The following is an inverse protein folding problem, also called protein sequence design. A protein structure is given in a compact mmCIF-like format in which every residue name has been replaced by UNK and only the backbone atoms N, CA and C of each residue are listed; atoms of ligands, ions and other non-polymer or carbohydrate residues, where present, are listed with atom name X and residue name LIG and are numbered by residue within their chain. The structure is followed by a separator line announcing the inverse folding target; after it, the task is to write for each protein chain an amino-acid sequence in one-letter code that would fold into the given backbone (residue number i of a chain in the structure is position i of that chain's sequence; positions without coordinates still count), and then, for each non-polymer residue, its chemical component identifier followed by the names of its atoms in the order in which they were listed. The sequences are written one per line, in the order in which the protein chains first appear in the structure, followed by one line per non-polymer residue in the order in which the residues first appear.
data_IF_984684516794
#
_entry.id   IF_984684516794
#
_cell.length_a   1.000
_cell.length_b   1.000
_cell.length_c   1.000
_cell.angle_alpha   90.00
_cell.angle_beta   90.00
_cell.angle_gamma   90.00
#
_symmetry.space_group_name_H-M   'P 1'
#
loop_
_entity.id
_entity.type
_entity.pdbx_description
1 polymer ?
#
# COMPACT_ATOMS: atom_id res chain seq x y z
N UNK A 1 -34.03 -51.75 -54.90
CA UNK A 1 -34.35 -52.42 -53.78
C UNK A 1 -33.30 -53.33 -53.80
N UNK A 2 -32.58 -54.14 -52.38
CA UNK A 2 -32.32 -55.05 -52.52
C UNK A 2 -32.42 -56.01 -52.75
N UNK A 3 -31.96 -56.97 -53.28
CA UNK A 3 -32.28 -58.34 -54.28
C UNK A 3 -31.68 -59.45 -53.24
N UNK A 4 -32.67 -60.64 -53.28
CA UNK A 4 -32.31 -61.25 -52.07
C UNK A 4 -31.07 -61.68 -51.39
N UNK A 5 -30.60 -61.38 -49.93
CA UNK A 5 -29.46 -61.28 -49.30
C UNK A 5 -28.71 -60.20 -49.22
N UNK A 6 -28.88 -59.28 -49.22
CA UNK A 6 -28.65 -57.61 -49.45
C UNK A 6 -28.55 -57.22 -48.11
N UNK A 7 -27.95 -56.65 -47.22
CA UNK A 7 -27.85 -55.38 -45.69
C UNK A 7 -28.22 -53.97 -46.09
N UNK A 8 -28.80 -53.72 -45.75
CA UNK A 8 -29.09 -52.42 -45.55
C UNK A 8 -28.44 -51.73 -44.04
N UNK A 9 -27.18 -50.90 -43.86
CA UNK A 9 -26.96 -50.03 -42.94
C UNK A 9 -27.33 -48.76 -42.65
N UNK A 10 -28.20 -48.71 -41.85
CA UNK A 10 -28.42 -47.29 -41.18
C UNK A 10 -27.81 -46.78 -39.88
N UNK A 11 -26.88 -45.34 -39.86
CA UNK A 11 -26.37 -44.70 -39.16
C UNK A 11 -26.96 -43.94 -38.39
N UNK A 12 -26.91 -43.24 -37.39
CA UNK A 12 -27.75 -42.30 -36.24
C UNK A 12 -27.11 -42.16 -35.47
N UNK A 13 -27.00 -39.88 -34.88
CA UNK A 13 -26.13 -39.84 -34.03
C UNK A 13 -27.95 -39.01 -33.14
N UNK A 14 -27.57 -38.58 -31.79
CA UNK A 14 -28.15 -37.82 -31.01
C UNK A 14 -27.36 -37.72 -29.88
N UNK A 15 -27.70 -36.24 -29.44
CA UNK A 15 -26.78 -36.14 -28.35
C UNK A 15 -27.81 -36.12 -27.45
N UNK A 16 -26.95 -36.66 -25.99
CA UNK A 16 -27.65 -36.96 -24.76
C UNK A 16 -28.44 -35.97 -23.79
N UNK A 17 -29.16 -35.70 -23.72
CA UNK A 17 -29.26 -34.81 -22.74
C UNK A 17 -28.74 -34.34 -21.17
N UNK A 18 -28.24 -35.41 -20.43
CA UNK A 18 -27.69 -35.30 -18.83
C UNK A 18 -26.63 -36.83 -19.13
N UNK A 19 -26.27 -37.28 -17.98
CA UNK A 19 -25.54 -38.23 -17.24
C UNK A 19 -26.13 -39.72 -16.74
N UNK A 20 -27.51 -39.31 -16.86
CA UNK A 20 -28.23 -40.57 -16.72
C UNK A 20 -28.61 -41.68 -17.43
N UNK A 21 -27.95 -43.00 -16.59
CA UNK A 21 -27.76 -43.83 -17.39
C UNK A 21 -28.93 -44.28 -18.13
N UNK A 22 -29.29 -44.70 -19.41
CA UNK A 22 -30.12 -45.42 -20.47
C UNK A 22 -30.13 -46.08 -20.96
N UNK A 23 -31.12 -46.51 -21.86
CA UNK A 23 -31.11 -47.85 -22.97
C UNK A 23 -31.25 -46.78 -24.16
N UNK A 24 -30.58 -47.18 -25.38
CA UNK A 24 -30.92 -46.09 -26.56
C UNK A 24 -31.37 -47.41 -27.49
N UNK A 25 -32.77 -47.05 -27.78
CA UNK A 25 -33.75 -48.07 -28.56
C UNK A 25 -33.67 -47.85 -29.92
N UNK A 26 -33.05 -48.46 -30.93
CA UNK A 26 -33.08 -48.24 -32.18
C UNK A 26 -34.32 -49.71 -32.91
N UNK A 27 -35.33 -48.51 -33.60
CA UNK A 27 -36.52 -49.19 -33.94
C UNK A 27 -36.25 -49.60 -35.71
N UNK A 28 -36.53 -50.58 -36.65
CA UNK A 28 -36.44 -50.35 -38.23
C UNK A 28 -37.79 -51.20 -38.95
N UNK A 29 -38.34 -50.47 -39.70
CA UNK A 29 -39.60 -50.99 -40.52
C UNK A 29 -39.06 -51.13 -42.13
N UNK A 30 -39.47 -52.56 -42.07
CA UNK A 30 -39.67 -52.69 -43.58
C UNK A 30 -40.60 -52.86 -44.22
N UNK A 31 -41.08 -52.76 -45.16
CA UNK A 31 -42.39 -52.87 -46.24
C UNK A 31 -41.71 -54.04 -47.00
N UNK A 32 -42.82 -54.90 -46.63
CA UNK A 32 -42.64 -55.79 -47.42
C UNK A 32 -43.97 -56.18 -48.60
N UNK A 33 -44.07 -56.17 -49.73
CA UNK A 33 -44.27 -56.14 -50.87
C UNK A 33 -44.74 -57.85 -51.34
N UNK A 34 -46.03 -57.47 -51.96
CA UNK A 34 -46.39 -58.64 -53.03
C UNK A 34 -46.06 -58.25 -54.19
N UNK A 35 -45.33 -59.19 -55.59
CA UNK A 35 -45.64 -58.96 -56.70
C UNK A 35 -46.31 -60.14 -57.80
N UNK A 36 -47.42 -59.53 -58.12
CA UNK A 36 -48.26 -60.27 -58.93
C UNK A 36 -47.03 -60.53 -60.47
N UNK A 37 -46.92 -61.13 -61.02
CA UNK A 37 -46.73 -61.55 -62.26
C UNK A 37 -47.75 -61.32 -63.37
N UNK A 38 -47.67 -59.88 -64.06
CA UNK A 38 -48.65 -59.38 -65.05
C UNK A 38 -47.61 -59.62 -66.17
N UNK A 39 -48.92 -60.95 -66.98
CA UNK A 39 -48.44 -61.16 -68.24
C UNK A 39 -48.14 -60.15 -69.61
N UNK A 40 -49.31 -59.52 -69.35
CA UNK A 40 -49.31 -58.29 -70.15
C UNK A 40 -47.95 -57.26 -70.78
N UNK A 41 -47.04 -57.12 -69.41
CA UNK A 41 -46.09 -56.76 -69.75
C UNK A 41 -45.05 -57.46 -69.51
N UNK A 42 -45.03 -58.49 -69.16
CA UNK A 42 -43.59 -59.42 -68.82
C UNK A 42 -43.14 -59.15 -67.58
N UNK A 43 -43.77 -58.51 -66.80
CA UNK A 43 -42.93 -57.65 -65.66
C UNK A 43 -43.64 -58.28 -64.00
N UNK A 44 -42.98 -58.26 -63.13
CA UNK A 44 -43.69 -58.31 -61.85
C UNK A 44 -43.94 -56.85 -61.30
N UNK A 45 -45.58 -56.81 -61.29
CA UNK A 45 -46.07 -55.18 -60.51
C UNK A 45 -46.36 -55.38 -59.35
N UNK A 46 -45.98 -54.00 -58.49
CA UNK A 46 -46.24 -54.06 -56.99
C UNK A 46 -47.75 -54.05 -56.92
N UNK A 47 -48.04 -55.22 -56.20
CA UNK A 47 -49.57 -55.74 -56.28
C UNK A 47 -49.73 -55.44 -54.24
N UNK A 48 -49.98 -53.85 -54.01
CA UNK A 48 -50.21 -53.28 -52.94
C UNK A 48 -49.61 -53.99 -51.66
N UNK A 49 -49.45 -52.86 -50.29
CA UNK A 49 -48.32 -53.09 -49.37
C UNK A 49 -49.20 -54.23 -48.66
N UNK A 50 -48.42 -55.28 -48.50
CA UNK A 50 -48.86 -56.40 -47.92
C UNK A 50 -48.54 -56.81 -46.53
N UNK A 51 -47.62 -56.17 -45.70
CA UNK A 51 -47.38 -56.11 -44.29
C UNK A 51 -46.33 -55.50 -44.35
N UNK A 52 -45.69 -55.25 -43.03
CA UNK A 52 -44.28 -55.00 -42.12
C UNK A 52 -43.94 -55.77 -41.28
N UNK A 53 -42.40 -56.11 -41.55
CA UNK A 53 -41.43 -56.53 -40.64
C UNK A 53 -41.11 -55.49 -39.82
N UNK A 54 -40.82 -55.48 -38.27
CA UNK A 54 -40.48 -54.55 -37.32
C UNK A 54 -38.65 -55.26 -36.76
N UNK A 55 -38.34 -54.35 -36.22
CA UNK A 55 -36.66 -54.94 -36.14
C UNK A 55 -36.34 -54.02 -34.86
N UNK A 56 -35.98 -54.75 -34.13
CA UNK A 56 -35.52 -53.47 -32.78
C UNK A 56 -33.70 -53.74 -32.59
N UNK A 57 -32.60 -52.86 -32.00
CA UNK A 57 -32.05 -53.03 -31.63
C UNK A 57 -31.31 -52.33 -30.07
N UNK A 58 -31.20 -52.70 -29.03
CA UNK A 58 -30.92 -51.84 -28.38
C UNK A 58 -29.29 -51.69 -27.30
N UNK A 59 -28.89 -50.76 -26.99
CA UNK A 59 -27.76 -50.96 -26.04
C UNK A 59 -27.74 -49.91 -25.01
N UNK A 60 -26.89 -50.24 -24.13
CA UNK A 60 -26.97 -49.48 -22.68
C UNK A 60 -26.14 -48.24 -23.18
N UNK A 61 -26.54 -46.88 -22.67
CA UNK A 61 -25.65 -45.46 -22.77
C UNK A 61 -25.50 -45.59 -21.26
N UNK A 62 -24.14 -45.78 -20.14
CA UNK A 62 -23.76 -45.81 -18.99
C UNK A 62 -22.44 -44.50 -18.85
N UNK A 63 -22.60 -43.77 -18.28
CA UNK A 63 -21.58 -42.90 -17.56
C UNK A 63 -20.69 -43.73 -16.48
N UNK A 64 -21.21 -44.43 -15.68
CA UNK A 64 -20.97 -45.05 -14.27
C UNK A 64 -18.96 -45.33 -14.69
N UNK A 65 -18.82 -45.79 -15.58
CA UNK A 65 -16.95 -45.86 -15.91
C UNK A 65 -16.45 -44.79 -16.59
N UNK A 66 -17.21 -43.58 -16.45
CA UNK A 66 -16.75 -42.23 -17.49
C UNK A 66 -15.79 -41.52 -16.53
N UNK A 67 -14.20 -41.33 -17.36
CA UNK A 67 -13.20 -40.63 -16.48
C UNK A 67 -13.82 -39.28 -16.42
N UNK A 68 -13.87 -39.07 -15.17
CA UNK A 68 -13.92 -37.89 -14.95
C UNK A 68 -12.65 -37.09 -14.64
N UNK A 69 -12.18 -36.33 -15.41
CA UNK A 69 -10.88 -35.14 -14.80
C UNK A 69 -11.49 -33.61 -14.96
N UNK A 70 -11.22 -33.52 -13.54
CA UNK A 70 -11.63 -31.88 -13.44
C UNK A 70 -9.65 -31.35 -13.60
N UNK A 71 -10.62 -29.93 -13.35
CA UNK A 71 -9.31 -28.84 -13.68
C UNK A 71 -9.80 -27.53 -12.86
N UNK A 72 -8.37 -27.27 -12.34
CA UNK A 72 -8.28 -26.02 -11.35
C UNK A 72 -8.52 -26.76 -10.21
N UNK A 73 -8.45 -27.89 -9.71
CA UNK A 73 -8.57 -28.18 -8.69
C UNK A 73 -7.60 -28.10 -6.83
N UNK A 74 -6.73 -26.89 -7.95
CA UNK A 74 -5.38 -26.25 -6.60
C UNK A 74 -5.27 -24.99 -7.42
N UNK A 75 -5.54 -24.10 -6.05
CA UNK A 75 -4.75 -22.83 -6.47
C UNK A 75 -3.56 -22.10 -5.65
N UNK A 76 -2.44 -22.15 -6.12
CA UNK A 76 -1.85 -21.60 -5.25
C UNK A 76 -1.40 -19.71 -5.24
N UNK A 77 -1.59 -19.82 -3.80
CA UNK A 77 -1.62 -18.69 -2.69
C UNK A 77 -0.71 -17.53 -2.47
N UNK A 78 -0.76 -16.56 -2.82
CA UNK A 78 0.92 -15.86 -2.57
C UNK A 78 0.04 -14.30 -2.09
N UNK A 79 1.40 -13.51 -1.41
CA UNK A 79 0.98 -12.50 -0.82
C UNK A 79 2.14 -11.34 -1.24
N UNK A 80 2.12 -10.18 -1.74
CA UNK A 80 2.96 -9.40 -2.61
C UNK A 80 4.29 -8.74 -1.39
N UNK A 81 4.09 -9.14 0.06
CA UNK A 81 4.89 -8.43 0.99
C UNK A 81 5.38 -9.53 1.47
N UNK A 82 4.86 -11.40 1.99
CA UNK A 82 5.08 -12.31 2.37
C UNK A 82 5.49 -13.26 1.41
N UNK A 83 5.28 -13.15 0.21
CA UNK A 83 5.59 -14.09 -0.53
C UNK A 83 4.62 -15.31 -0.91
N UNK A 84 5.15 -16.70 -1.44
CA UNK A 84 3.94 -17.31 -1.57
C UNK A 84 3.70 -18.18 -0.13
N UNK A 85 2.51 -18.42 0.28
CA UNK A 85 1.42 -18.61 1.50
C UNK A 85 1.36 -20.09 1.21
N UNK A 86 1.25 -20.81 0.27
CA UNK A 86 1.30 -22.34 -0.09
C UNK A 86 0.21 -22.18 -1.23
N UNK A 87 -0.59 -23.78 -1.36
CA UNK A 87 -1.37 -24.38 -2.00
C UNK A 87 -2.99 -24.86 -1.51
N UNK A 88 -3.74 -24.22 -1.85
CA UNK A 88 -5.18 -24.65 -1.28
C UNK A 88 -5.92 -25.69 -2.39
N UNK A 89 -6.05 -26.86 -2.13
CA UNK A 89 -6.70 -27.75 -3.06
C UNK A 89 -8.10 -28.15 -2.41
N UNK A 90 -9.26 -28.13 -3.55
CA UNK A 90 -10.88 -29.04 -3.20
C UNK A 90 -10.19 -30.62 -3.16
N UNK A 91 -10.50 -31.52 -2.18
CA UNK A 91 -10.53 -32.77 -2.34
C UNK A 91 -11.16 -33.65 -3.29
N UNK A 92 -10.84 -34.59 -3.47
CA UNK A 92 -11.18 -35.46 -4.87
C UNK A 92 -12.98 -35.64 -4.53
N UNK A 93 -13.43 -35.60 -3.60
CA UNK A 93 -14.91 -35.56 -2.95
C UNK A 93 -15.59 -34.64 -3.76
N UNK A 94 -15.19 -33.39 -4.08
CA UNK A 94 -15.52 -32.07 -4.87
C UNK A 94 -16.21 -30.92 -3.66
N UNK A 95 -15.94 -31.42 -2.36
CA UNK A 95 -16.31 -30.13 -1.58
C UNK A 95 -15.53 -29.09 -1.17
N UNK A 96 -16.33 -27.60 -1.38
CA UNK A 96 -15.30 -26.74 -0.98
C UNK A 96 -14.37 -26.63 0.08
N UNK A 97 -12.87 -25.98 -0.25
CA UNK A 97 -11.94 -26.33 0.81
C UNK A 97 -11.94 -24.28 0.94
N UNK A 98 -11.80 -24.78 2.52
CA UNK A 98 -11.54 -22.80 3.19
C UNK A 98 -10.16 -23.51 4.01
N UNK A 99 -8.81 -22.06 3.68
CA UNK A 99 -8.19 -22.61 4.41
C UNK A 99 -7.90 -20.98 4.99
N UNK A 100 -7.36 -20.81 5.98
CA UNK A 100 -6.80 -19.60 6.49
C UNK A 100 -5.18 -19.83 6.61
N UNK A 101 -4.46 -18.24 6.41
CA UNK A 101 -3.25 -18.43 6.54
C UNK A 101 -2.09 -17.23 7.57
N UNK A 102 -1.90 -17.41 8.15
CA UNK A 102 -1.42 -16.36 9.31
C UNK A 102 -0.07 -16.02 9.01
N UNK A 103 0.33 -14.14 9.11
CA UNK A 103 1.66 -14.45 9.00
C UNK A 103 1.69 -12.64 9.88
N UNK A 104 2.70 -12.30 10.11
CA UNK A 104 2.68 -11.01 10.69
C UNK A 104 3.87 -10.22 9.86
N UNK A 105 3.65 -8.75 9.34
CA UNK A 105 4.25 -8.01 9.05
C UNK A 105 4.79 -6.79 9.46
N UNK A 106 5.68 -6.48 9.36
CA UNK A 106 6.45 -5.33 10.66
C UNK A 106 6.63 -4.02 9.38
N UNK A 107 5.02 -3.02 9.80
CA UNK A 107 5.49 -1.44 9.10
C UNK A 107 6.88 -0.99 9.93
N UNK A 108 7.78 -0.49 9.48
CA UNK A 108 8.83 0.42 10.09
C UNK A 108 10.28 -0.33 9.80
N UNK A 109 11.09 0.39 10.79
CA UNK A 109 11.30 2.18 11.18
C UNK A 109 10.57 2.95 10.03
N UNK A 110 9.92 3.45 10.75
CA UNK A 110 8.89 4.75 9.60
C UNK A 110 10.03 6.21 9.47
N UNK A 111 10.12 6.29 7.91
CA UNK A 111 10.60 7.68 7.64
C UNK A 111 9.85 8.42 7.87
N UNK A 112 10.20 9.95 7.56
CA UNK A 112 9.37 11.17 7.50
C UNK A 112 8.55 11.32 6.46
N UNK A 113 9.49 10.73 5.18
CA UNK A 113 8.99 10.58 3.72
C UNK A 113 7.84 9.61 3.68
N UNK A 114 7.70 8.43 4.00
CA UNK A 114 6.65 7.44 4.21
C UNK A 114 5.67 8.02 4.97
N UNK A 115 5.36 8.78 5.73
CA UNK A 115 4.50 9.34 6.58
C UNK A 115 3.35 10.07 5.72
N UNK A 116 1.85 9.97 6.08
CA UNK A 116 0.93 10.11 5.28
C UNK A 116 0.97 9.57 3.98
N UNK A 117 0.97 8.53 3.87
CA UNK A 117 1.36 7.32 2.81
C UNK A 117 0.63 6.16 3.51
N UNK A 118 0.23 4.96 2.63
CA UNK A 118 -0.54 4.14 2.83
C UNK A 118 0.52 2.78 2.73
N UNK A 119 0.75 1.78 3.22
CA UNK A 119 0.94 0.70 3.42
C UNK A 119 -0.13 -0.25 2.90
N UNK A 120 0.10 -1.19 1.47
CA UNK A 120 -0.93 -1.94 0.40
C UNK A 120 -0.73 -3.39 0.72
N UNK A 121 -1.29 -4.33 1.24
CA UNK A 121 -0.98 -6.00 1.71
C UNK A 121 -2.27 -6.73 0.24
N UNK A 122 -0.97 -7.23 -0.79
CA UNK A 122 -2.03 -7.52 -1.89
C UNK A 122 -2.19 -9.06 -1.48
N UNK A 123 -2.99 -10.09 -1.17
CA UNK A 123 -3.52 -11.39 -1.05
C UNK A 123 -3.79 -11.94 -2.70
N UNK A 124 -3.37 -12.96 -3.31
CA UNK A 124 -3.63 -13.67 -4.80
C UNK A 124 -3.57 -15.00 -4.90
N UNK A 125 -4.41 -15.13 -6.00
CA UNK A 125 -4.47 -16.67 -6.26
C UNK A 125 -4.38 -16.97 -7.99
N UNK A 126 -3.41 -17.70 -8.15
CA UNK A 126 -3.41 -18.44 -9.70
C UNK A 126 -4.36 -19.76 -9.45
N UNK A 127 -5.10 -20.52 -10.23
CA UNK A 127 -4.42 -21.92 -10.89
C UNK A 127 -3.62 -22.41 -11.77
N UNK A 128 -3.34 -23.32 -11.01
CA UNK A 128 -2.28 -24.17 -11.38
C UNK A 128 -2.33 -25.07 -13.01
N UNK A 129 -3.26 -25.84 -13.14
CA UNK A 129 -3.50 -26.58 -14.48
C UNK A 129 -3.73 -26.01 -15.89
N UNK A 130 -3.86 -25.06 -16.42
CA UNK A 130 -4.19 -24.55 -17.17
C UNK A 130 -3.40 -23.52 -18.47
N UNK A 131 -3.51 -23.68 -19.40
CA UNK A 131 -2.79 -22.95 -20.47
C UNK A 131 -3.47 -21.17 -20.44
N UNK A 132 -4.70 -21.04 -19.55
CA UNK A 132 -5.06 -19.63 -19.33
C UNK A 132 -5.62 -19.99 -17.61
N UNK A 133 -4.48 -19.55 -16.71
CA UNK A 133 -5.27 -19.92 -15.51
C UNK A 133 -5.75 -18.75 -14.50
N UNK A 134 -6.85 -18.96 -14.09
CA UNK A 134 -7.82 -18.23 -13.44
C UNK A 134 -7.22 -17.84 -12.36
N UNK A 135 -7.28 -15.96 -12.08
CA UNK A 135 -6.70 -15.40 -10.80
C UNK A 135 -7.75 -14.55 -10.17
N UNK A 136 -7.13 -14.17 -9.25
CA UNK A 136 -8.01 -13.24 -8.42
C UNK A 136 -7.28 -12.40 -7.21
N UNK A 137 -7.36 -11.56 -6.88
CA UNK A 137 -6.72 -10.57 -5.91
C UNK A 137 -7.24 -10.01 -4.55
N UNK A 138 -7.13 -9.75 -4.04
CA UNK A 138 -7.70 -8.74 -2.57
C UNK A 138 -6.59 -8.12 -1.92
N UNK A 139 -6.89 -6.52 -1.60
CA UNK A 139 -6.04 -6.26 -0.88
C UNK A 139 -6.87 -5.47 1.02
N UNK A 140 -5.40 -5.31 1.83
CA UNK A 140 -5.69 -4.50 3.07
C UNK A 140 -5.07 -3.37 2.79
N UNK A 141 -5.20 -2.19 2.87
CA UNK A 141 -4.51 -1.10 3.16
C UNK A 141 -4.45 -0.63 4.82
N UNK A 142 -3.73 -0.27 5.11
CA UNK A 142 -2.78 0.50 6.40
C UNK A 142 -2.45 2.00 6.46
N UNK A 143 -2.87 2.96 6.73
CA UNK A 143 -2.67 4.27 6.08
C UNK A 143 -1.12 4.86 7.33
N UNK A 144 -0.53 4.93 7.15
CA UNK A 144 0.80 5.51 8.05
C UNK A 144 0.08 7.14 8.58
N UNK A 145 -0.33 7.26 9.69
CA UNK A 145 -0.03 8.40 10.45
C UNK A 145 1.22 8.74 11.25
N UNK A 146 1.83 10.09 11.48
CA UNK A 146 2.58 10.24 12.14
C UNK A 146 2.25 11.42 12.38
N UNK A 147 2.60 11.67 14.36
CA UNK A 147 3.23 12.85 14.43
C UNK A 147 4.30 13.51 14.13
N UNK A 148 4.45 14.27 13.30
CA UNK A 148 5.62 14.83 12.64
C UNK A 148 5.78 16.22 13.54
N UNK A 149 7.23 16.01 13.97
CA UNK A 149 7.34 17.16 14.59
C UNK A 149 8.34 18.43 13.39
N UNK A 150 7.46 19.30 13.82
CA UNK A 150 8.17 20.49 12.42
C UNK A 150 7.34 21.12 12.10
N UNK A 151 7.19 21.96 10.84
CA UNK A 151 6.24 22.57 9.95
C UNK A 151 5.77 23.81 10.71
N UNK A 152 6.21 24.23 12.25
CA UNK A 152 5.48 25.37 12.77
C UNK A 152 6.69 26.38 13.79
N UNK A 153 6.67 27.97 13.47
CA UNK A 153 7.35 28.16 13.90
C UNK A 153 6.94 29.94 14.20
N UNK A 154 7.38 30.68 15.33
CA UNK A 154 6.89 31.98 15.52
C UNK A 154 8.46 32.71 15.09
N UNK A 155 8.34 34.10 14.69
CA UNK A 155 9.36 35.32 14.46
C UNK A 155 9.74 35.54 16.07
N UNK A 156 10.93 35.65 15.83
CA UNK A 156 11.72 36.64 16.51
C UNK A 156 10.68 37.81 17.18
N UNK A 157 9.97 38.61 16.37
CA UNK A 157 9.42 40.06 16.67
C UNK A 157 7.93 38.98 17.23
N UNK A 158 7.63 37.93 17.26
CA UNK A 158 6.43 37.59 18.03
C UNK A 158 6.39 37.17 19.03
N UNK A 159 7.67 36.60 19.94
CA UNK A 159 8.64 36.01 20.85
C UNK A 159 8.72 37.83 21.59
N UNK A 160 9.23 38.46 21.10
CA UNK A 160 9.64 39.97 22.15
C UNK A 160 8.39 40.49 22.28
N UNK A 161 6.77 40.34 21.75
CA UNK A 161 6.08 41.21 22.21
C UNK A 161 5.07 40.12 22.50
N UNK A 162 5.24 39.34 22.75
CA UNK A 162 4.54 38.05 24.31
C UNK A 162 5.39 37.35 24.84
N UNK A 163 6.28 37.93 25.60
CA UNK A 163 6.35 37.51 27.11
C UNK A 163 5.65 36.55 27.79
N UNK A 164 4.68 37.17 27.74
CA UNK A 164 3.43 35.80 28.30
C UNK A 164 3.39 34.48 27.84
N UNK A 165 3.67 34.45 26.79
CA UNK A 165 3.38 33.33 25.89
C UNK A 165 4.81 32.67 26.37
N UNK A 166 5.71 32.94 26.37
CA UNK A 166 7.00 32.16 26.46
C UNK A 166 6.54 30.83 27.35
N UNK A 167 7.51 29.98 27.26
CA UNK A 167 7.42 28.68 27.64
C UNK A 167 7.65 28.60 29.66
N UNK A 168 6.52 28.27 29.81
CA UNK A 168 6.36 27.44 31.01
C UNK A 168 6.33 26.15 31.77
N UNK A 169 7.08 25.79 32.41
CA UNK A 169 6.84 24.13 33.38
C UNK A 169 6.32 24.65 34.88
N UNK A 170 4.87 24.09 35.45
CA UNK A 170 4.27 24.35 36.27
C UNK A 170 4.45 25.00 36.89
N UNK A 171 3.74 27.01 36.01
CA UNK A 171 3.72 28.08 36.36
C UNK A 171 4.90 28.38 36.33
N UNK A 172 6.45 28.26 36.53
CA UNK A 172 7.61 28.63 36.29
C UNK A 172 8.27 28.71 34.89
N UNK A 173 8.82 29.62 34.57
CA UNK A 173 9.56 29.76 33.39
C UNK A 173 10.54 28.60 33.28
N UNK A 174 10.75 28.04 31.76
CA UNK A 174 11.58 27.42 31.63
C UNK A 174 12.86 28.05 30.82
N UNK A 175 12.59 29.42 30.76
CA UNK A 175 13.26 29.85 29.78
C UNK A 175 12.87 31.38 30.07
N UNK A 176 13.42 32.31 31.38
CA UNK A 176 12.81 33.66 31.15
C UNK A 176 13.13 34.70 30.80
N UNK A 177 12.66 35.82 30.20
CA UNK A 177 12.60 36.91 29.43
C UNK A 177 13.85 37.37 30.05
N UNK A 178 14.55 37.26 31.83
CA UNK A 178 15.53 38.05 31.95
C UNK A 178 16.61 37.10 32.31
N UNK A 179 16.38 35.88 32.20
CA UNK A 179 17.90 34.55 32.16
C UNK A 179 18.99 35.24 31.17
N UNK A 180 19.87 35.37 31.48
CA UNK A 180 21.13 35.95 30.79
C UNK A 180 21.80 34.54 29.59
N UNK A 181 22.01 35.03 28.51
CA UNK A 181 22.52 34.70 27.69
C UNK A 181 23.46 33.19 28.27
N UNK A 182 24.48 34.01 28.73
CA UNK A 182 25.43 33.46 29.19
C UNK A 182 25.30 31.63 29.67
N UNK A 183 24.13 31.61 30.77
CA UNK A 183 23.72 31.11 31.27
C UNK A 183 22.77 29.56 30.78
N UNK A 184 22.39 30.43 29.22
CA UNK A 184 21.74 29.61 28.63
C UNK A 184 22.49 28.61 27.12
N UNK A 185 23.89 29.68 26.70
CA UNK A 185 24.61 29.44 25.71
C UNK A 185 25.91 29.33 26.06
N UNK A 186 26.49 28.47 25.51
CA UNK A 186 28.17 28.20 25.76
C UNK A 186 28.92 29.27 25.42
N UNK A 187 29.24 30.24 26.08
CA UNK A 187 30.11 31.38 25.45
C UNK A 187 31.71 31.39 25.76
N UNK A 188 31.73 29.75 26.13
CA UNK A 188 33.77 29.58 26.39
C UNK A 188 34.13 29.17 24.80
N UNK A 189 35.34 30.03 24.67
CA UNK A 189 36.11 29.96 23.66
C UNK A 189 35.75 31.24 22.53
N UNK A 190 34.73 32.14 23.37
CA UNK A 190 34.44 33.15 22.47
C UNK A 190 35.23 34.01 22.10
N UNK A 191 35.33 35.11 20.95
CA UNK A 191 36.19 35.97 21.11
C UNK A 191 35.74 37.46 22.70
N UNK A 192 36.50 37.98 22.66
CA UNK A 192 35.97 39.39 24.03
C UNK A 192 34.81 39.99 23.72
N UNK A 193 34.41 40.58 21.98
CA UNK A 193 33.77 41.18 21.66
C UNK A 193 32.18 40.23 21.78
N UNK A 194 32.05 39.18 21.45
CA UNK A 194 31.13 37.98 21.96
C UNK A 194 31.02 37.88 23.30
N UNK A 195 31.87 37.34 23.98
CA UNK A 195 31.99 37.45 25.34
C UNK A 195 30.73 38.54 26.24
N UNK A 196 31.45 39.40 25.77
CA UNK A 196 30.56 40.82 26.25
C UNK A 196 28.72 40.85 25.88
N UNK A 197 28.52 39.66 25.42
CA UNK A 197 27.02 39.53 24.71
C UNK A 197 26.83 38.55 26.16
N UNK A 198 27.23 37.38 26.61
CA UNK A 198 27.08 36.47 27.85
C UNK A 198 26.20 37.57 28.66
N UNK A 199 25.97 38.43 29.55
CA UNK A 199 25.62 39.25 30.23
C UNK A 199 24.41 40.18 29.78
N UNK A 200 23.50 39.86 28.76
CA UNK A 200 22.57 40.12 28.14
C UNK A 200 21.45 39.20 28.23
N UNK A 201 20.47 39.88 28.64
CA UNK A 201 19.30 38.56 28.21
C UNK A 201 18.69 38.11 27.62
N UNK A 202 17.35 37.04 27.53
CA UNK A 202 17.25 36.04 26.38
C UNK A 202 16.52 37.07 25.83
N UNK A 203 15.36 38.68 26.54
CA UNK A 203 15.05 39.47 25.77
C UNK A 203 15.63 40.14 25.16
N UNK A 204 16.97 41.10 25.86
CA UNK A 204 17.67 42.02 24.73
C UNK A 204 18.15 41.41 23.79
N UNK A 205 18.36 39.82 23.56
CA UNK A 205 18.98 39.14 22.47
C UNK A 205 17.78 39.03 21.31
N UNK A 206 16.67 39.43 21.75
CA UNK A 206 15.26 39.15 20.99
C UNK A 206 15.11 40.53 19.95
N UNK A 207 15.98 41.91 20.42
CA UNK A 207 15.79 43.06 20.25
C UNK A 207 17.10 43.39 19.17
N UNK A 208 17.82 42.59 19.82
CA UNK A 208 18.99 43.23 18.84
C UNK A 208 18.62 43.32 17.37
N UNK A 209 20.09 44.60 16.82
CA UNK A 209 19.78 45.08 15.25
C UNK A 209 20.70 44.38 14.69
N UNK A 210 21.96 43.72 15.25
CA UNK A 210 23.35 43.11 14.54
C UNK A 210 23.84 44.40 14.43
N UNK A 211 24.99 44.26 13.42
CA UNK A 211 26.11 44.96 13.12
C UNK A 211 26.90 44.72 12.30
N UNK A 212 27.86 45.20 11.91
CA UNK A 212 28.95 44.48 11.06
C UNK A 212 30.21 44.09 11.48
N UNK A 213 30.61 42.95 11.14
CA UNK A 213 31.51 41.99 11.60
C UNK A 213 31.14 41.37 12.57
N UNK A 214 31.88 40.46 13.52
CA UNK A 214 31.80 39.29 14.17
C UNK A 214 30.47 39.38 15.47
N UNK A 215 30.82 40.46 15.98
CA UNK A 215 29.60 40.83 17.05
C UNK A 215 28.40 40.97 16.75
N UNK A 216 28.42 41.91 15.43
CA UNK A 216 27.17 41.80 14.61
C UNK A 216 26.47 40.55 13.96
N UNK A 217 27.31 39.49 13.56
CA UNK A 217 27.16 38.43 13.44
C UNK A 217 26.56 37.42 14.48
N UNK A 218 27.03 37.68 15.78
CA UNK A 218 26.89 36.79 16.55
C UNK A 218 25.25 37.29 17.25
N UNK A 219 24.90 38.86 17.16
CA UNK A 219 23.78 39.43 17.53
C UNK A 219 22.84 39.00 17.02
N UNK A 220 22.94 38.90 15.60
CA UNK A 220 22.10 38.17 14.33
C UNK A 220 21.53 36.81 15.14
N UNK A 221 23.01 35.78 15.03
CA UNK A 221 22.70 34.29 15.47
C UNK A 221 21.69 34.42 16.67
N UNK A 222 21.94 35.46 17.52
CA UNK A 222 21.60 35.04 19.01
C UNK A 222 20.13 35.36 18.75
N UNK A 223 19.84 36.90 18.29
CA UNK A 223 18.08 36.97 17.62
C UNK A 223 17.39 35.70 17.21
N UNK A 224 17.99 34.98 16.38
CA UNK A 224 17.09 34.00 15.85
C UNK A 224 16.84 32.58 16.58
N UNK A 225 18.23 32.39 17.35
CA UNK A 225 18.77 31.20 18.28
C UNK A 225 17.84 31.14 19.59
N UNK A 226 17.21 32.65 20.18
CA UNK A 226 16.59 33.33 21.42
C UNK A 226 14.90 32.40 20.58
N UNK A 227 14.68 32.95 19.23
CA UNK A 227 13.12 32.72 18.98
C UNK A 227 13.24 30.94 18.67
N UNK A 228 14.14 30.44 18.15
CA UNK A 228 14.19 29.06 18.06
C UNK A 228 14.33 27.88 18.78
N UNK A 229 14.90 28.80 20.29
CA UNK A 229 14.51 28.10 21.61
C UNK A 229 13.31 27.83 22.05
N UNK A 230 12.85 29.03 22.29
CA UNK A 230 11.33 29.58 22.64
C UNK A 230 10.48 28.94 21.63
N UNK A 231 10.39 28.53 20.69
CA UNK A 231 9.78 27.70 19.69
C UNK A 231 9.46 26.41 20.00
N UNK A 232 11.06 25.72 20.44
CA UNK A 232 11.57 24.85 20.53
C UNK A 232 10.79 24.27 22.14
N UNK A 233 11.06 24.83 23.06
CA UNK A 233 10.44 24.30 24.09
C UNK A 233 8.73 25.04 24.71
N UNK A 234 8.10 25.55 23.23
CA UNK A 234 6.89 25.51 23.30
C UNK A 234 6.22 24.44 22.93
N UNK A 235 6.44 23.36 23.06
CA UNK A 235 6.25 22.19 22.13
C UNK A 235 4.74 21.60 22.40
N UNK A 236 3.63 21.97 23.33
CA UNK A 236 2.48 22.15 23.09
C UNK A 236 2.04 22.67 22.17
N UNK A 237 2.23 23.80 21.60
CA UNK A 237 1.13 24.80 20.57
C UNK A 237 2.14 25.06 19.04
N UNK A 238 3.60 25.09 19.18
CA UNK A 238 4.35 25.13 18.73
C UNK A 238 5.41 23.40 18.03
N UNK A 239 4.82 22.71 16.66
CA UNK A 239 5.54 21.88 16.02
C UNK A 239 6.61 22.37 15.69
N UNK A 240 7.89 22.59 16.44
CA UNK A 240 9.33 23.06 15.73
C UNK A 240 10.07 22.19 14.99
N UNK A 241 10.85 22.53 14.55
CA UNK A 241 11.34 21.73 13.71
C UNK A 241 12.64 21.14 14.62
N UNK A 242 13.75 21.80 15.48
CA UNK A 242 14.31 21.55 16.36
C UNK A 242 14.19 21.21 17.92
N UNK A 243 14.91 20.55 18.46
CA UNK A 243 14.78 20.43 20.37
C UNK A 243 15.55 22.03 20.67
N UNK A 244 15.12 21.65 21.89
CA UNK A 244 16.17 23.06 22.58
C UNK A 244 17.67 23.01 22.64
N UNK A 245 17.82 21.84 23.10
CA UNK A 245 19.07 21.26 23.05
C UNK A 245 19.92 21.23 22.20
N UNK A 246 19.31 20.52 20.45
CA UNK A 246 20.11 21.08 19.50
C UNK A 246 20.30 22.25 19.32
N UNK A 247 19.26 23.66 19.54
CA UNK A 247 19.66 25.02 19.01
C UNK A 247 20.55 25.58 20.30
N UNK A 248 20.63 25.39 21.53
CA UNK A 248 21.40 25.06 22.83
C UNK A 248 23.13 24.95 21.49
N UNK A 249 23.01 23.48 21.36
CA UNK A 249 24.55 22.97 21.31
C UNK A 249 24.82 23.25 20.00
N UNK A 250 24.22 23.75 19.02
CA UNK A 250 24.60 24.68 17.48
C UNK A 250 24.67 25.93 17.81
N UNK A 251 24.52 26.84 18.47
CA UNK A 251 24.24 27.51 19.05
C UNK A 251 25.64 28.23 19.36
N UNK A 252 25.89 27.56 20.65
CA UNK A 252 27.16 27.49 21.27
C UNK A 252 28.62 27.00 20.49
N UNK A 253 27.99 26.36 19.33
CA UNK A 253 29.06 26.14 18.51
C UNK A 253 29.67 27.23 17.77
N UNK A 254 28.87 27.50 17.31
CA UNK A 254 28.75 28.71 16.29
C UNK A 254 29.29 29.81 16.67
N UNK A 255 28.91 30.46 18.32
CA UNK A 255 29.66 31.33 18.52
C UNK A 255 30.89 31.27 19.22
N UNK A 256 31.54 29.86 19.39
CA UNK A 256 32.99 29.78 19.61
C UNK A 256 33.67 29.78 18.27
N UNK A 257 33.22 29.52 17.28
CA UNK A 257 33.67 29.96 15.70
C UNK A 257 34.19 27.98 15.16
N UNK A 258 33.48 27.40 16.46
CA UNK A 258 33.91 25.75 15.86
C UNK A 258 33.10 25.44 14.59
N UNK A 259 33.88 25.68 13.52
CA UNK A 259 33.20 25.44 12.25
C UNK A 259 34.08 24.58 11.35
N UNK A 260 33.51 23.49 10.42
CA UNK A 260 32.21 23.23 10.30
C UNK A 260 32.01 22.44 11.37
N UNK A 261 30.63 22.51 11.18
CA UNK A 261 29.65 21.46 11.61
C UNK A 261 27.95 21.16 10.92
N UNK A 262 27.55 19.81 11.50
CA UNK A 262 26.56 19.53 10.81
C UNK A 262 25.34 19.83 11.35
N UNK A 263 24.15 20.90 11.30
CA UNK A 263 23.04 21.20 11.71
C UNK A 263 22.08 20.60 10.74
N UNK A 264 20.83 19.67 11.17
CA UNK A 264 19.78 19.40 10.52
C UNK A 264 20.57 18.82 9.02
N UNK A 265 21.48 17.98 8.72
CA UNK A 265 21.96 17.52 7.78
C UNK A 265 22.91 18.68 6.69
N UNK A 266 22.90 19.88 6.83
CA UNK A 266 23.31 20.73 6.68
C UNK A 266 25.13 21.15 7.19
N UNK A 267 25.96 21.36 6.41
CA UNK A 267 27.13 21.70 6.93
C UNK A 267 27.22 23.57 6.74
N UNK A 268 27.26 23.62 8.32
CA UNK A 268 27.84 25.39 8.42
C UNK A 268 28.93 25.83 8.68
N UNK A 269 28.85 26.69 8.00
CA UNK A 269 30.40 27.11 7.69
C UNK A 269 30.96 28.91 8.67
N UNK A 270 29.95 29.37 8.60
CA UNK A 270 29.38 30.55 9.07
C UNK A 270 27.90 31.01 10.42
N UNK A 271 28.25 31.56 11.10
CA UNK A 271 26.99 32.11 11.87
C UNK A 271 25.69 32.63 11.32
N UNK A 272 26.15 33.16 10.39
CA UNK A 272 25.41 33.70 9.56
C UNK A 272 24.50 32.35 8.28
N UNK A 273 24.82 31.35 8.01
CA UNK A 273 24.16 30.00 7.54
C UNK A 273 23.55 29.44 8.79
N UNK A 274 23.73 29.33 10.05
CA UNK A 274 23.40 29.17 11.16
C UNK A 274 22.28 30.06 11.40
N UNK A 275 22.53 31.20 11.22
CA UNK A 275 21.55 32.16 11.51
C UNK A 275 20.11 32.37 10.32
N UNK A 276 20.23 32.04 9.13
CA UNK A 276 19.76 31.61 8.09
C UNK A 276 18.77 29.93 8.36
N UNK A 277 19.46 29.13 8.68
CA UNK A 277 18.53 27.64 9.14
C UNK A 277 17.93 28.21 9.93
N UNK A 278 17.91 28.94 11.32
CA UNK A 278 17.28 29.52 12.24
C UNK A 278 15.83 30.02 11.71
N UNK A 279 16.65 31.26 10.68
CA UNK A 279 15.16 31.86 10.47
C UNK A 279 14.25 31.77 9.19
N UNK A 280 14.60 30.08 8.77
CA UNK A 280 13.67 29.69 7.66
C UNK A 280 12.64 28.56 8.64
N UNK A 281 13.29 28.04 9.99
CA UNK A 281 12.35 27.48 10.65
C UNK A 281 11.42 28.57 11.52
N UNK A 282 12.15 29.45 12.25
CA UNK A 282 11.36 30.71 13.05
C UNK A 282 9.64 31.12 12.17
N UNK A 283 10.19 31.18 10.80
CA UNK A 283 8.85 31.83 9.59
C UNK A 283 8.03 30.71 9.45
N UNK A 284 7.80 29.33 10.01
CA UNK A 284 7.04 28.56 9.47
C UNK A 284 5.59 28.59 9.52
N UNK A 285 5.68 29.68 10.84
CA UNK A 285 4.17 30.00 11.08
C UNK A 285 3.23 28.81 11.55
N UNK A 286 2.76 28.86 13.43
CA UNK A 286 2.31 27.68 13.41
C UNK A 286 0.98 28.68 13.53
N UNK A 287 -0.03 28.13 13.63
CA UNK A 287 -1.62 29.01 12.81
C UNK A 287 -2.51 28.94 14.10
N UNK A 288 -2.78 30.18 14.32
CA UNK A 288 -3.66 30.51 15.59
C UNK A 288 -2.99 30.47 16.69
N UNK A 289 -1.82 31.24 16.79
CA UNK A 289 -0.58 31.01 18.13
C UNK A 289 0.30 31.82 17.88
N UNK A 290 0.96 32.13 16.26
CA UNK A 290 1.87 33.01 16.19
C UNK A 290 1.10 34.44 15.45
N UNK A 291 -0.40 34.50 15.59
CA UNK A 291 -0.72 35.82 14.49
C UNK A 291 -1.08 36.93 15.21
#
# INVERSE_FOLDING_TARGET
MPKNGGTLQCTYSANVPDATARTNTATATLQNYTYDYNPSTSSYDKTAKSTTTDFTGSANVDFSQATITRVDECVDVSDDKYGSLGQVCVPSSGTSASQTFNYSLTIGPITESECGTSFVNVASFTSTETTNPETGSDDWTVDIECELQGGEGCTPGFWKNHEDEWCKENGEYHYAPDDELGEVFDFTGTSKQVESLADDTLADALAYGGGPGELGDAMNLLRHAVAALLNACKDDQVSYDYYDDQVISWTSKALAGDFPFTADGVEITSMEELKDLFEAANEQIAPGFCE
#
